data_IF_057448732006
#
_entry.id   IF_057448732006
#
_cell.length_a   1.000
_cell.length_b   1.000
_cell.length_c   1.000
_cell.angle_alpha   90.00
_cell.angle_beta   90.00
_cell.angle_gamma   90.00
#
_symmetry.space_group_name_H-M   'P 1'
#
loop_
_entity.id
_entity.type
_entity.pdbx_description
1 polymer ?
#
# COMPACT_ATOMS: atom_id res chain seq x y z
N UNK A 1 6.21 -68.14 -12.54
CA UNK A 1 6.20 -66.78 -11.29
C UNK A 1 5.64 -65.80 -12.05
N UNK A 2 4.30 -65.31 -12.27
CA UNK A 2 4.04 -64.47 -13.03
C UNK A 2 4.23 -62.94 -12.11
N UNK A 3 4.91 -61.84 -12.35
CA UNK A 3 4.85 -60.63 -11.84
C UNK A 3 3.67 -59.91 -12.49
N UNK A 4 2.88 -59.56 -11.37
CA UNK A 4 1.71 -58.66 -11.45
C UNK A 4 2.45 -57.41 -11.13
N UNK A 5 2.16 -56.24 -12.12
CA UNK A 5 2.32 -54.65 -12.34
C UNK A 5 1.43 -54.33 -11.55
N UNK A 6 1.22 -53.55 -10.28
CA UNK A 6 1.02 -51.95 -9.69
C UNK A 6 0.87 -51.11 -10.41
N UNK A 7 -1.17 -50.79 -10.92
CA UNK A 7 -0.74 -50.14 -11.86
C UNK A 7 -0.75 -48.72 -10.97
N UNK A 8 0.25 -47.80 -11.59
CA UNK A 8 0.35 -46.64 -10.60
C UNK A 8 -1.16 -45.68 -10.33
N UNK A 9 -1.59 -45.06 -9.60
CA UNK A 9 -2.69 -44.22 -9.25
C UNK A 9 -1.94 -42.76 -10.06
N UNK A 10 -3.27 -42.69 -11.12
CA UNK A 10 -2.59 -41.57 -12.12
C UNK A 10 -2.90 -40.20 -11.43
N UNK A 11 -2.03 -39.22 -11.84
CA UNK A 11 -1.65 -38.05 -11.22
C UNK A 11 -3.19 -37.74 -11.76
N UNK A 12 -3.85 -37.61 -10.87
CA UNK A 12 -4.98 -36.36 -11.56
C UNK A 12 -4.71 -34.93 -11.57
N UNK A 13 -4.48 -34.45 -12.86
CA UNK A 13 -4.44 -32.92 -12.98
C UNK A 13 -5.35 -32.38 -12.46
N UNK A 14 -5.77 -31.73 -11.40
CA UNK A 14 -7.18 -31.18 -11.56
C UNK A 14 -7.94 -30.30 -12.40
N UNK A 15 -9.10 -30.71 -12.37
CA UNK A 15 -9.62 -30.44 -13.76
C UNK A 15 -9.84 -29.04 -14.04
N UNK A 16 -9.39 -28.17 -15.10
CA UNK A 16 -9.67 -26.45 -15.58
C UNK A 16 -11.08 -26.45 -14.55
N UNK A 17 -11.09 -25.20 -13.62
CA UNK A 17 -12.16 -25.00 -13.05
C UNK A 17 -12.68 -23.78 -14.02
N UNK A 18 -14.05 -24.63 -14.33
CA UNK A 18 -14.92 -23.97 -15.36
C UNK A 18 -15.39 -22.43 -14.94
N UNK A 19 -14.85 -21.22 -15.49
CA UNK A 19 -15.18 -20.08 -15.54
C UNK A 19 -14.85 -18.87 -14.84
N UNK A 20 -13.42 -19.36 -14.73
CA UNK A 20 -12.20 -17.81 -13.72
C UNK A 20 -11.62 -17.29 -15.31
N UNK A 21 -12.24 -16.02 -15.86
CA UNK A 21 -12.00 -15.36 -16.69
C UNK A 21 -11.03 -14.40 -16.50
N UNK A 22 -9.70 -13.61 -16.79
CA UNK A 22 -8.58 -12.70 -17.08
C UNK A 22 -9.47 -11.27 -17.19
N UNK A 23 -9.60 -10.87 -15.43
CA UNK A 23 -10.13 -9.26 -15.86
C UNK A 23 -8.55 -8.46 -15.59
N UNK A 24 -9.13 -7.38 -16.27
CA UNK A 24 -8.01 -6.47 -16.40
C UNK A 24 -7.62 -5.56 -15.00
N UNK A 25 -6.66 -5.44 -15.11
CA UNK A 25 -6.57 -4.74 -13.61
C UNK A 25 -5.72 -2.83 -13.95
N UNK A 26 -6.20 -2.74 -15.26
CA UNK A 26 -5.65 -1.15 -15.66
C UNK A 26 -6.45 -0.20 -14.90
N UNK A 27 -7.72 -0.39 -15.33
CA UNK A 27 -8.56 0.73 -14.87
C UNK A 27 -7.75 1.13 -13.20
N UNK A 28 -8.16 -0.01 -12.80
CA UNK A 28 -8.24 -0.18 -11.11
C UNK A 28 -6.73 0.73 -10.90
N UNK A 29 -5.89 0.13 -11.48
CA UNK A 29 -4.40 0.60 -11.38
C UNK A 29 -4.02 2.36 -11.30
N UNK A 30 -4.71 2.93 -12.30
CA UNK A 30 -4.77 4.24 -12.28
C UNK A 30 -5.49 4.97 -11.55
N UNK A 31 -6.83 4.65 -11.29
CA UNK A 31 -7.46 4.81 -10.32
C UNK A 31 -6.84 4.97 -8.77
N UNK A 32 -6.07 4.02 -8.34
CA UNK A 32 -5.56 4.14 -7.15
C UNK A 32 -4.15 4.99 -7.03
N UNK A 33 -3.36 4.82 -8.66
CA UNK A 33 -2.42 5.90 -8.56
C UNK A 33 -3.03 7.22 -8.68
N UNK A 34 -3.18 7.76 -9.28
CA UNK A 34 -4.81 9.31 -9.33
C UNK A 34 -4.78 9.09 -7.57
N UNK A 35 -5.09 8.58 -7.09
CA UNK A 35 -5.86 8.51 -5.46
C UNK A 35 -5.09 8.98 -4.57
N UNK A 36 -3.53 8.02 -4.74
CA UNK A 36 -2.29 8.12 -4.02
C UNK A 36 -1.88 9.33 -4.47
N UNK A 37 -1.81 9.74 -5.79
CA UNK A 37 -1.33 11.21 -5.76
C UNK A 37 -2.16 12.03 -5.22
N UNK A 38 -3.49 12.23 -5.25
CA UNK A 38 -4.24 12.95 -4.18
C UNK A 38 -3.72 12.82 -2.43
N UNK A 39 -3.37 11.12 -2.17
CA UNK A 39 -2.96 11.48 -0.81
C UNK A 39 -1.41 12.16 -0.83
N UNK A 40 -0.28 12.30 -1.58
CA UNK A 40 0.41 12.95 -1.65
C UNK A 40 0.52 14.52 -1.74
N UNK A 41 -0.54 15.04 -2.14
CA UNK A 41 -0.76 16.63 -1.81
C UNK A 41 -1.40 17.02 -0.81
N UNK A 42 -2.40 15.96 0.01
CA UNK A 42 -2.74 16.03 1.20
C UNK A 42 -1.57 16.18 2.17
N UNK A 43 -0.80 14.77 1.92
CA UNK A 43 0.95 15.25 2.99
C UNK A 43 1.26 16.28 3.00
N UNK A 44 1.38 16.57 2.03
CA UNK A 44 2.32 18.02 1.41
C UNK A 44 1.87 19.83 2.05
N UNK A 45 -0.22 19.33 2.04
CA UNK A 45 -0.46 20.39 2.80
C UNK A 45 -0.57 19.99 4.32
N UNK A 46 -0.21 19.36 4.81
CA UNK A 46 -0.32 18.46 6.03
C UNK A 46 0.94 19.24 6.65
N UNK A 47 2.43 18.49 5.80
CA UNK A 47 3.52 19.49 6.33
C UNK A 47 3.59 21.07 6.11
N UNK A 48 2.78 21.73 5.55
CA UNK A 48 3.10 22.94 5.08
C UNK A 48 2.59 23.50 6.32
N UNK A 49 1.22 22.96 6.87
CA UNK A 49 0.37 23.29 7.82
C UNK A 49 1.47 23.16 9.49
N UNK A 50 2.31 21.96 9.20
CA UNK A 50 2.60 21.52 10.50
C UNK A 50 3.98 22.21 10.41
N UNK A 51 4.68 22.98 9.41
CA UNK A 51 5.49 24.03 9.51
C UNK A 51 5.26 25.13 10.13
N UNK A 52 4.61 25.72 9.21
CA UNK A 52 3.69 27.01 9.87
C UNK A 52 3.34 27.35 11.37
N UNK A 53 2.57 25.94 11.88
CA UNK A 53 2.36 25.68 13.38
C UNK A 53 3.49 25.65 14.34
N UNK A 54 4.55 25.38 13.76
CA UNK A 54 6.41 25.02 14.31
C UNK A 54 6.47 26.03 14.53
N UNK A 55 6.88 27.04 13.25
CA UNK A 55 7.47 28.32 12.79
C UNK A 55 6.45 29.53 14.03
N UNK A 56 4.93 29.58 14.02
CA UNK A 56 4.15 30.14 15.20
C UNK A 56 4.40 30.36 16.31
N UNK A 57 4.72 28.51 17.11
CA UNK A 57 4.88 28.17 17.88
C UNK A 57 6.41 28.88 18.60
N UNK A 58 7.50 28.75 18.13
CA UNK A 58 8.64 29.38 17.58
C UNK A 58 8.63 30.50 18.20
N UNK A 59 7.57 31.57 17.61
CA UNK A 59 7.35 32.89 17.75
C UNK A 59 6.96 33.05 19.15
N UNK A 60 5.76 32.58 19.40
CA UNK A 60 5.43 32.68 20.98
C UNK A 60 6.33 32.29 21.90
N UNK A 61 7.32 31.08 21.67
CA UNK A 61 8.24 30.63 22.93
C UNK A 61 9.73 31.50 23.03
N UNK A 62 9.63 32.18 21.67
CA UNK A 62 10.87 33.78 21.72
C UNK A 62 9.99 34.90 22.75
N UNK A 63 8.78 35.06 23.29
CA UNK A 63 8.30 36.50 23.34
C UNK A 63 7.86 36.97 22.60
N UNK A 64 8.04 37.29 20.90
CA UNK A 64 7.73 38.18 20.16
C UNK A 64 6.34 37.59 19.97
N UNK A 65 5.36 37.91 20.71
CA UNK A 65 3.79 38.07 20.28
C UNK A 65 3.27 39.25 20.05
N UNK A 66 3.86 40.23 19.92
CA UNK A 66 3.36 41.39 19.51
C UNK A 66 3.02 40.97 17.74
N UNK A 67 3.30 40.06 16.88
CA UNK A 67 3.07 39.95 15.62
C UNK A 67 1.83 38.70 15.70
N UNK A 68 1.18 37.96 16.75
CA UNK A 68 0.22 37.11 16.41
C UNK A 68 -1.30 37.67 16.31
N UNK A 69 -1.50 37.77 15.37
CA UNK A 69 -2.86 38.04 14.29
C UNK A 69 -3.89 36.66 15.28
N UNK A 70 -4.75 36.96 15.72
CA UNK A 70 -6.10 35.60 16.52
C UNK A 70 -6.35 35.03 15.12
N UNK A 71 -6.75 36.00 13.82
CA UNK A 71 -7.15 35.45 12.55
C UNK A 71 -5.69 34.48 11.77
N UNK A 72 -4.68 34.94 12.18
CA UNK A 72 -3.45 33.51 11.58
C UNK A 72 -3.35 32.51 11.92
N UNK A 73 -3.71 32.70 13.61
CA UNK A 73 -3.56 31.01 14.09
C UNK A 73 -4.88 30.25 13.63
N UNK A 74 -6.04 30.84 13.44
CA UNK A 74 -7.50 30.29 13.02
C UNK A 74 -7.32 30.26 11.13
N UNK A 75 -6.51 30.50 10.81
CA UNK A 75 -6.32 30.06 9.68
C UNK A 75 -5.43 28.68 9.24
N UNK A 76 -4.20 29.52 9.91
CA UNK A 76 -3.36 27.85 10.49
C UNK A 76 -4.30 26.99 10.75
N UNK A 77 -5.47 26.94 11.67
CA UNK A 77 -5.72 25.55 12.19
C UNK A 77 -7.16 25.21 11.25
N UNK A 78 -7.68 25.82 10.72
CA UNK A 78 -8.40 25.45 9.46
C UNK A 78 -7.65 24.99 8.13
N UNK A 79 -6.34 25.62 7.84
CA UNK A 79 -5.90 24.55 6.85
C UNK A 79 -5.11 23.33 7.12
N UNK A 80 -4.90 23.40 8.53
CA UNK A 80 -4.78 21.89 8.95
C UNK A 80 -5.98 20.71 8.88
N UNK A 81 -6.58 21.40 9.43
CA UNK A 81 -8.22 20.45 9.36
C UNK A 81 -8.28 20.14 8.21
N UNK A 82 -8.50 21.21 7.64
CA UNK A 82 -9.32 20.77 6.20
C UNK A 82 -8.25 20.54 5.17
N UNK A 83 -6.87 19.84 5.54
CA UNK A 83 -6.05 18.95 5.36
C UNK A 83 -5.98 17.21 5.45
N UNK A 84 -6.10 17.46 6.93
CA UNK A 84 -6.33 16.23 7.62
C UNK A 84 -7.79 15.70 7.32
N UNK A 85 -8.86 16.11 6.96
CA UNK A 85 -10.26 16.14 6.38
C UNK A 85 -9.80 15.35 4.79
N UNK A 86 -9.58 15.81 3.89
CA UNK A 86 -8.74 15.79 2.56
C UNK A 86 -7.97 14.23 2.45
N UNK A 87 -7.01 14.55 3.03
CA UNK A 87 -6.22 13.46 3.46
C UNK A 87 -7.51 11.67 4.13
N UNK A 88 -7.68 11.94 5.04
CA UNK A 88 -8.72 10.91 5.73
C UNK A 88 -9.61 10.07 4.64
N UNK A 89 -10.75 11.23 3.51
CA UNK A 89 -11.29 11.04 2.49
C UNK A 89 -10.31 10.22 1.39
N UNK A 90 -9.23 10.85 0.87
CA UNK A 90 -8.69 10.00 -0.05
C UNK A 90 -7.69 9.01 0.03
N UNK A 91 -7.49 8.82 1.91
CA UNK A 91 -6.93 7.53 1.77
C UNK A 91 -8.27 6.53 1.97
N UNK A 92 -8.95 6.73 2.54
CA UNK A 92 -10.63 5.28 2.51
C UNK A 92 -10.56 5.16 0.94
N UNK A 93 -10.79 6.10 0.25
CA UNK A 93 -10.59 5.83 -1.16
C UNK A 93 -9.78 5.11 -1.61
N UNK A 94 -8.52 5.35 -1.74
CA UNK A 94 -7.48 4.72 -2.19
C UNK A 94 -7.19 3.43 -1.44
N UNK A 95 -7.93 3.24 -0.29
CA UNK A 95 -7.79 1.62 0.52
C UNK A 95 -8.89 1.20 -0.17
N UNK A 96 -10.08 1.28 -0.33
CA UNK A 96 -10.77 0.52 -0.89
C UNK A 96 -10.75 -0.04 -2.50
N UNK A 97 -10.10 1.17 -3.13
CA UNK A 97 -9.56 0.85 -5.01
C UNK A 97 -8.75 -0.06 -4.64
N UNK A 98 -7.45 0.06 -4.08
CA UNK A 98 -6.47 -0.90 -3.62
C UNK A 98 -6.73 -2.43 -3.31
N UNK A 99 -7.48 -2.71 -2.01
CA UNK A 99 -8.11 -3.49 -1.97
C UNK A 99 -8.72 -4.72 -2.87
N UNK A 100 -9.59 -3.26 -4.32
CA UNK A 100 -10.31 -4.39 -5.30
C UNK A 100 -9.21 -4.62 -6.24
N UNK A 101 -8.54 -3.45 -6.47
CA UNK A 101 -7.33 -3.98 -7.37
C UNK A 101 -6.42 -5.20 -6.98
N UNK A 102 -6.13 -5.23 -5.76
CA UNK A 102 -5.39 -6.46 -5.70
C UNK A 102 -6.07 -7.59 -5.14
N UNK A 103 -7.24 -7.97 -4.78
CA UNK A 103 -8.02 -9.10 -5.07
C UNK A 103 -7.93 -9.80 -6.34
N UNK A 104 -8.33 -8.78 -6.99
CA UNK A 104 -8.54 -9.21 -8.64
C UNK A 104 -6.90 -9.51 -8.99
N UNK A 105 -5.96 -8.63 -8.72
CA UNK A 105 -4.70 -9.25 -9.11
C UNK A 105 -4.37 -10.70 -8.89
N UNK A 106 -4.92 -10.84 -7.07
CA UNK A 106 -4.43 -12.62 -6.63
C UNK A 106 -5.75 -13.47 -7.60
N UNK A 107 -6.73 -13.29 -8.11
CA UNK A 107 -7.68 -13.96 -8.83
C UNK A 107 -7.18 -14.30 -9.72
N UNK A 108 -6.16 -13.11 -10.58
CA UNK A 108 -5.60 -13.74 -12.11
C UNK A 108 -4.52 -14.35 -11.93
N UNK A 109 -3.77 -14.25 -10.77
CA UNK A 109 -2.70 -14.88 -10.29
C UNK A 109 -2.94 -16.06 -10.07
N UNK A 110 -4.03 -16.73 -9.89
CA UNK A 110 -4.79 -18.45 -9.34
C UNK A 110 -4.77 -18.74 -10.84
N UNK A 111 -5.29 -17.88 -12.26
CA UNK A 111 -5.84 -18.60 -13.50
C UNK A 111 -4.10 -18.47 -14.08
N UNK A 112 -2.96 -17.98 -13.32
CA UNK A 112 -1.70 -17.80 -14.22
C UNK A 112 -0.53 -19.45 -13.40
N UNK A 113 -0.88 -19.62 -12.14
CA UNK A 113 -0.22 -20.46 -11.61
C UNK A 113 -1.35 -21.41 -9.89
N UNK A 114 -2.15 -22.10 -11.21
CA UNK A 114 -3.48 -22.95 -10.53
C UNK A 114 -3.05 -23.64 -8.98
N UNK A 115 -3.39 -23.65 -7.99
CA UNK A 115 -3.01 -24.19 -6.62
C UNK A 115 -1.42 -24.32 -6.12
N UNK A 116 -1.12 -22.81 -6.96
CA UNK A 116 0.76 -22.65 -6.08
C UNK A 116 0.85 -21.64 -5.31
N UNK A 117 -0.60 -21.10 -5.15
CA UNK A 117 -0.25 -19.95 -4.31
C UNK A 117 -0.89 -19.81 -2.50
N UNK A 118 0.17 -19.19 -1.96
CA UNK A 118 0.31 -20.22 -0.31
C UNK A 118 -1.46 -19.45 0.51
N UNK A 119 -2.31 -18.72 -0.24
CA UNK A 119 -3.55 -18.37 0.85
C UNK A 119 -4.59 -18.12 -0.51
N UNK A 120 -5.97 -18.66 -0.03
CA UNK A 120 -7.21 -18.31 -0.98
C UNK A 120 -7.59 -16.99 -1.23
N UNK A 121 -8.34 -16.67 -2.38
CA UNK A 121 -8.49 -15.47 -2.66
C UNK A 121 -9.03 -14.63 -1.46
N UNK A 122 -9.76 -15.18 -0.72
CA UNK A 122 -10.68 -14.06 0.25
C UNK A 122 -9.43 -14.11 1.14
N UNK A 123 -8.48 -14.17 1.35
CA UNK A 123 -7.53 -13.71 2.30
C UNK A 123 -6.83 -12.45 1.47
N UNK A 124 -6.84 -11.75 0.20
CA UNK A 124 -6.94 -10.83 -0.06
C UNK A 124 -7.43 -9.67 0.29
N UNK A 125 -8.48 -9.76 0.69
CA UNK A 125 -9.65 -9.13 1.56
C UNK A 125 -9.38 -8.97 2.84
N UNK A 126 -9.80 -10.23 3.46
CA UNK A 126 -9.77 -10.08 5.16
C UNK A 126 -8.52 -9.56 5.90
N UNK A 127 -7.49 -9.72 5.15
CA UNK A 127 -6.06 -9.56 6.00
C UNK A 127 -5.65 -8.00 6.40
N UNK A 128 -6.96 -7.35 5.20
CA UNK A 128 -6.40 -5.52 5.68
C UNK A 128 -7.05 -5.33 6.47
N UNK A 129 -8.53 -6.26 7.31
CA UNK A 129 -9.19 -5.74 8.46
C UNK A 129 -9.05 -6.47 9.52
N UNK A 130 -7.92 -7.27 9.87
CA UNK A 130 -6.88 -7.73 10.81
C UNK A 130 -6.04 -7.63 10.94
N UNK A 131 -5.93 -6.54 12.58
CA UNK A 131 -4.64 -5.89 12.62
C UNK A 131 -3.14 -6.73 12.78
N UNK A 132 -3.33 -7.74 13.01
CA UNK A 132 -1.95 -8.44 12.93
C UNK A 132 -1.39 -9.21 11.75
N UNK A 133 -2.63 -9.28 10.97
CA UNK A 133 -2.56 -10.68 9.65
C UNK A 133 -2.27 -9.16 8.86
N UNK A 134 -2.61 -7.53 8.64
CA UNK A 134 -2.15 -6.76 7.84
C UNK A 134 -1.00 -5.92 7.83
N UNK A 135 0.12 -6.77 8.81
CA UNK A 135 1.32 -6.27 8.67
C UNK A 135 2.13 -7.22 7.91
N UNK A 136 1.57 -8.17 7.86
CA UNK A 136 2.43 -9.11 6.72
C UNK A 136 1.65 -10.10 6.09
N UNK A 137 0.45 -10.01 5.73
CA UNK A 137 -0.30 -11.31 5.09
C UNK A 137 -0.05 -10.38 3.99
N UNK A 138 -0.67 -9.46 3.55
CA UNK A 138 -0.88 -8.78 2.38
C UNK A 138 0.64 -8.50 1.68
N UNK A 139 1.87 -8.52 2.39
CA UNK A 139 3.25 -8.54 1.41
C UNK A 139 3.18 -9.93 1.14
N UNK A 140 3.26 -10.97 1.72
CA UNK A 140 3.37 -12.68 1.22
C UNK A 140 2.31 -12.75 0.37
N UNK A 141 1.29 -12.43 -0.42
CA UNK A 141 0.12 -12.48 -1.08
C UNK A 141 0.38 -11.84 -2.53
N UNK A 142 1.49 -10.71 -2.39
CA UNK A 142 1.81 -9.46 -2.77
C UNK A 142 3.01 -10.39 -4.04
N UNK A 143 3.89 -10.53 -2.96
CA UNK A 143 5.09 -11.73 -3.21
C UNK A 143 4.47 -13.19 -3.98
N UNK A 144 3.48 -13.32 -4.07
CA UNK A 144 3.01 -14.82 -4.60
C UNK A 144 2.44 -14.21 -5.98
N UNK A 145 1.70 -12.99 -6.00
CA UNK A 145 1.39 -12.25 -7.18
C UNK A 145 2.53 -11.65 -7.97
N UNK A 146 3.43 -11.41 -7.95
CA UNK A 146 4.80 -11.17 -8.33
C UNK A 146 5.43 -12.29 -8.82
N UNK A 147 5.72 -13.69 -8.30
CA UNK A 147 5.89 -14.97 -8.47
C UNK A 147 5.24 -15.62 -9.50
N UNK A 148 3.89 -15.24 -9.56
CA UNK A 148 2.91 -16.14 -10.19
C UNK A 148 2.92 -15.67 -11.86
N UNK A 149 3.12 -13.79 -11.93
CA UNK A 149 3.28 -13.04 -13.36
C UNK A 149 5.01 -12.80 -13.80
N UNK A 150 5.97 -14.02 -13.37
CA UNK A 150 6.68 -14.01 -14.13
C UNK A 150 6.98 -14.84 -14.98
N UNK A 151 7.48 -14.46 -16.23
CA UNK A 151 7.99 -14.99 -17.22
C UNK A 151 8.47 -16.49 -16.82
N UNK A 152 8.24 -17.45 -18.20
CA UNK A 152 8.59 -18.71 -17.84
C UNK A 152 10.15 -18.88 -18.33
N UNK A 153 10.93 -20.10 -18.13
CA UNK A 153 10.66 -20.67 -16.72
C UNK A 153 10.34 -19.70 -15.57
N UNK A 154 9.78 -20.13 -15.00
CA UNK A 154 9.78 -18.74 -13.28
C UNK A 154 11.16 -19.22 -12.32
N UNK A 155 11.55 -18.39 -11.94
CA UNK A 155 12.51 -18.53 -10.71
C UNK A 155 12.00 -18.31 -9.42
N UNK A 156 12.82 -19.08 -8.51
CA UNK A 156 12.20 -18.96 -7.02
C UNK A 156 12.07 -17.67 -6.76
N UNK A 157 12.87 -16.67 -6.50
CA UNK A 157 12.34 -15.16 -6.24
C UNK A 157 11.83 -14.29 -7.26
N UNK A 158 10.83 -13.85 -6.51
CA UNK A 158 10.31 -12.88 -7.43
C UNK A 158 11.23 -11.65 -8.03
N UNK A 159 10.79 -11.35 -9.50
CA UNK A 159 11.46 -9.71 -10.03
C UNK A 159 10.88 -9.19 -9.43
N UNK A 160 10.93 -7.82 -9.14
CA UNK A 160 10.74 -6.62 -8.13
C UNK A 160 10.83 -6.75 -6.32
N UNK A 161 10.99 -7.96 -6.32
CA UNK A 161 10.73 -7.85 -4.31
C UNK A 161 11.41 -7.03 -3.60
N UNK A 162 12.67 -6.55 -4.08
CA UNK A 162 13.33 -5.08 -3.58
C UNK A 162 12.22 -3.83 -3.63
N UNK A 163 11.29 -3.78 -4.15
CA UNK A 163 10.28 -2.43 -4.55
C UNK A 163 9.50 -2.82 -3.37
N UNK A 164 8.79 -4.05 -3.69
CA UNK A 164 7.58 -4.70 -2.43
C UNK A 164 8.29 -4.98 -0.96
N UNK A 165 9.31 -5.15 -0.57
CA UNK A 165 10.35 -4.60 0.34
C UNK A 165 10.19 -3.41 0.66
N UNK A 166 10.74 -2.50 0.30
CA UNK A 166 10.72 -1.09 0.04
C UNK A 166 9.87 -0.18 0.36
N UNK A 167 8.52 -0.26 -0.61
CA UNK A 167 7.13 -0.22 -0.16
C UNK A 167 6.62 -0.75 0.69
N UNK A 168 6.38 -2.00 1.50
CA UNK A 168 5.83 -2.23 2.16
C UNK A 168 6.44 -2.05 3.99
N UNK A 169 7.90 -1.73 3.71
CA UNK A 169 9.03 -1.56 4.91
C UNK A 169 8.59 0.32 5.33
N UNK A 170 8.54 0.82 4.21
CA UNK A 170 8.28 2.04 4.54
C UNK A 170 6.93 2.45 5.09
N UNK A 171 5.91 1.64 4.25
CA UNK A 171 4.23 1.77 5.10
C UNK A 171 3.95 1.15 6.48
N UNK A 172 4.52 0.44 6.39
CA UNK A 172 5.22 -0.35 7.77
C UNK A 172 5.63 0.71 9.13
N UNK A 173 6.85 0.89 8.70
CA UNK A 173 7.57 2.29 9.50
C UNK A 173 6.18 3.77 9.29
N UNK A 174 5.98 4.35 8.54
CA UNK A 174 5.11 5.56 8.37
C UNK A 174 3.74 4.81 9.17
N UNK A 175 2.95 3.94 9.34
CA UNK A 175 2.21 3.07 10.40
C UNK A 175 2.42 3.66 11.86
N UNK A 176 3.71 3.30 12.26
CA UNK A 176 4.00 2.93 13.21
C UNK A 176 4.50 4.49 13.63
N UNK A 177 5.42 5.28 12.65
CA UNK A 177 5.67 6.57 13.17
C UNK A 177 4.32 7.33 13.71
N UNK A 178 3.68 7.43 12.90
CA UNK A 178 2.58 7.98 13.02
C UNK A 178 1.66 7.97 13.83
N UNK A 179 1.43 6.59 14.51
CA UNK A 179 0.93 6.43 15.91
C UNK A 179 1.63 7.04 17.23
N UNK A 180 2.97 6.82 16.90
CA UNK A 180 4.01 7.87 17.38
C UNK A 180 4.08 9.39 17.52
N UNK A 181 3.98 10.04 16.17
CA UNK A 181 3.69 11.42 16.65
C UNK A 181 2.15 11.66 16.89
N UNK A 182 0.78 11.33 16.49
CA UNK A 182 -0.07 11.75 17.11
C UNK A 182 -0.50 11.40 18.36
N UNK A 183 0.07 10.27 18.95
CA UNK A 183 0.21 10.07 20.80
C UNK A 183 1.25 11.18 21.27
N UNK A 184 2.47 11.69 20.55
CA UNK A 184 3.01 13.03 21.28
C UNK A 184 2.19 14.32 20.49
N UNK A 185 1.73 14.33 20.00
CA UNK A 185 0.59 15.15 19.60
C UNK A 185 -0.27 15.61 20.62
N UNK A 186 -0.90 14.72 20.73
CA UNK A 186 -2.31 14.71 21.95
C UNK A 186 -1.72 14.91 23.26
N UNK A 187 -0.55 14.50 23.93
CA UNK A 187 0.06 14.54 24.84
C UNK A 187 0.75 16.07 25.34
N UNK A 188 0.45 16.83 24.08
CA UNK A 188 1.46 18.16 24.07
C UNK A 188 0.95 19.45 24.44
N UNK A 189 1.42 19.40 25.75
CA UNK A 189 0.99 20.91 26.40
C UNK A 189 1.93 22.06 26.65
N UNK A 190 1.08 22.91 26.44
CA UNK A 190 2.45 24.27 26.17
C UNK A 190 2.79 24.28 24.99
N UNK A 191 3.75 26.13 24.86
CA UNK A 191 4.13 25.92 23.36
C UNK A 191 5.48 25.14 23.07
N UNK A 192 6.31 24.87 24.16
CA UNK A 192 7.12 24.21 23.57
C UNK A 192 6.74 22.90 22.92
N UNK A 193 5.96 21.65 23.43
CA UNK A 193 6.11 20.74 23.15
C UNK A 193 4.98 20.62 22.42
N UNK A 194 4.23 21.58 21.60
CA UNK A 194 3.45 21.74 20.52
C UNK A 194 4.24 22.30 19.41
N UNK A 195 4.99 23.06 19.59
CA UNK A 195 6.56 22.91 18.68
C UNK A 195 7.12 21.78 17.83
N UNK A 196 7.29 20.72 18.93
CA UNK A 196 7.70 20.02 19.12
C UNK A 196 7.09 18.70 18.03
N UNK A 197 5.78 18.95 18.81
CA UNK A 197 4.99 17.94 18.07
C UNK A 197 4.37 18.16 16.78
N UNK A 198 4.54 19.22 16.82
CA UNK A 198 4.49 19.46 14.71
C UNK A 198 5.12 19.29 13.66
N UNK A 199 6.96 19.70 14.32
CA UNK A 199 7.79 18.81 13.73
C UNK A 199 8.15 17.43 13.56
N UNK A 200 7.53 16.77 14.28
CA UNK A 200 7.42 15.29 14.82
C UNK A 200 5.74 14.93 13.24
N UNK A 201 4.89 15.45 13.42
CA UNK A 201 3.82 15.63 12.40
C UNK A 201 4.07 15.39 11.18
N UNK A 202 4.72 16.75 10.48
CA UNK A 202 5.24 17.21 9.70
C UNK A 202 6.68 15.74 9.07
N UNK A 203 7.26 15.30 10.19
CA UNK A 203 7.97 14.23 9.82
C UNK A 203 7.52 12.92 9.18
N UNK A 204 5.56 12.63 9.99
CA UNK A 204 5.19 11.94 9.38
C UNK A 204 4.48 11.56 8.41
N UNK A 205 4.09 13.16 8.30
CA UNK A 205 3.59 13.32 6.70
C UNK A 205 4.88 12.91 5.45
N UNK A 206 6.24 13.36 5.93
CA UNK A 206 7.07 13.06 4.80
C UNK A 206 7.35 11.69 4.65
N UNK A 207 6.75 10.47 5.91
CA UNK A 207 7.03 9.25 5.21
C UNK A 207 6.03 8.31 5.05
N UNK A 208 4.75 8.96 5.33
CA UNK A 208 3.71 8.57 4.56
C UNK A 208 3.29 8.91 3.31
N UNK A 209 4.15 10.26 2.47
CA UNK A 209 4.61 10.57 1.32
C UNK A 209 5.46 9.88 0.43
N UNK A 210 6.79 9.61 1.35
CA UNK A 210 7.55 8.42 0.74
C UNK A 210 6.80 6.80 0.42
N UNK A 211 6.08 6.59 1.47
CA UNK A 211 5.60 5.22 1.41
C UNK A 211 4.51 5.12 0.30
N UNK A 212 3.98 6.09 0.12
CA UNK A 212 2.35 6.48 -1.43
C UNK A 212 3.50 6.56 -2.64
N UNK A 213 4.99 7.25 -2.68
CA UNK A 213 5.43 7.37 -4.07
C UNK A 213 5.80 5.35 -4.40
N UNK A 214 6.42 5.17 -3.14
CA UNK A 214 6.67 3.72 -3.70
C UNK A 214 6.16 2.52 -3.51
N UNK A 215 4.41 3.09 -3.08
CA UNK A 215 3.08 2.53 -3.67
C UNK A 215 3.07 2.74 -4.91
N UNK A 216 2.64 3.59 -5.35
CA UNK A 216 2.36 4.37 -6.67
C UNK A 216 3.56 3.45 -7.82
N UNK A 217 4.73 3.41 -6.96
CA UNK A 217 5.58 2.84 -8.38
C UNK A 217 5.31 0.73 -8.21
N UNK A 218 4.93 0.23 -6.76
CA UNK A 218 4.49 -0.76 -6.89
C UNK A 218 3.53 -1.48 -7.69
N UNK A 219 2.13 -0.71 -7.46
CA UNK A 219 0.91 -0.82 -7.96
C UNK A 219 1.21 -0.56 -9.93
N UNK A 220 1.93 0.29 -9.58
CA UNK A 220 2.32 0.12 -11.55
C UNK A 220 2.78 -0.62 -12.25
N UNK A 221 4.30 -1.09 -11.36
CA UNK A 221 5.31 -2.15 -11.73
C UNK A 221 4.62 -3.59 -11.82
N UNK A 222 3.58 -3.86 -10.64
CA UNK A 222 2.89 -4.81 -10.27
C UNK A 222 1.12 -5.32 -11.54
N UNK A 223 0.71 -4.27 -11.88
CA UNK A 223 0.08 -4.50 -12.97
C UNK A 223 0.60 -4.61 -14.46
N UNK A 224 1.89 -3.46 -14.69
CA UNK A 224 2.57 -3.89 -16.03
C UNK A 224 2.99 -5.67 -16.20
N UNK A 225 3.31 -6.18 -15.00
CA UNK A 225 3.80 -7.38 -14.96
C UNK A 225 2.81 -8.55 -15.54
N UNK A 226 1.55 -8.49 -14.72
CA UNK A 226 0.17 -9.52 -14.54
C UNK A 226 -0.09 -9.16 -16.45
N UNK A 227 -0.17 -7.49 -16.68
CA UNK A 227 -0.47 -7.44 -18.41
C UNK A 227 0.67 -8.02 -19.70
N UNK A 228 1.55 -8.49 -19.46
CA UNK A 228 2.76 -8.63 -20.11
C UNK A 228 2.58 -10.13 -19.98
N UNK A 229 2.23 -10.99 -18.61
CA UNK A 229 2.50 -12.07 -18.68
C UNK A 229 0.59 -12.58 -19.63
N UNK A 230 -0.01 -11.93 -19.22
CA UNK A 230 -1.51 -12.51 -19.83
C UNK A 230 -1.32 -11.76 -21.74
N UNK A 231 -0.65 -11.16 -21.95
CA UNK A 231 -0.52 -11.30 -23.45
C UNK A 231 0.66 -12.52 -23.73
N UNK A 232 1.71 -13.10 -23.12
CA UNK A 232 2.61 -13.86 -23.69
C UNK A 232 1.68 -15.29 -23.88
N UNK A 233 0.56 -15.20 -22.94
CA UNK A 233 -0.36 -16.61 -23.13
C UNK A 233 0.04 -17.67 -22.48
N UNK A 234 -0.91 -19.00 -22.77
CA UNK A 234 -0.42 -20.27 -22.00
C UNK A 234 0.78 -20.77 -22.69
N UNK A 235 2.29 -20.97 -21.85
CA UNK A 235 3.16 -21.31 -22.24
C UNK A 235 2.81 -22.69 -22.83
N UNK A 236 3.55 -22.77 -24.52
CA UNK A 236 3.29 -23.73 -25.49
C UNK A 236 3.76 -25.26 -24.68
N UNK A 237 3.43 -26.11 -24.50
CA UNK A 237 3.60 -27.35 -24.30
C UNK A 237 4.54 -27.75 -25.02
N UNK A 238 5.87 -27.98 -24.26
CA UNK A 238 7.28 -28.16 -24.72
C UNK A 238 7.19 -29.64 -25.66
N UNK A 239 7.25 -29.54 -26.86
CA UNK A 239 7.32 -30.54 -27.78
C UNK A 239 8.51 -31.54 -27.43
#
# INVERSE_FOLDING_TARGET
MTHASIPMPGQHLPAPVPGRVLRSPIGLSHAVTALLGVVIVADLLIVTASLNMRALMGRMASGNTVALDEGELSRADYAMAGSVVLYGVALLATAVVFIVWFHRLRQNAEIFAPGALSRSPGWAIACWFIPIANLWIPRGIAADILWAAQPEPRSRVPRHRGLLNAWWGAWVWALVFDRFASRAYDAAQGVDAVRDAAGLVAASAGFDMLAAVLAILFVRRLTAAQHEKALAGPAAPGR
#
